data_IF_995607064922
#
_entry.id   IF_995607064922
#
_cell.length_a   1.000
_cell.length_b   1.000
_cell.length_c   1.000
_cell.angle_alpha   90.00
_cell.angle_beta   90.00
_cell.angle_gamma   90.00
#
_symmetry.space_group_name_H-M   'P 1'
#
loop_
_entity.id
_entity.type
_entity.pdbx_description
1 polymer ?
#
# COMPACT_ATOMS: atom_id res chain seq x y z
N UNK A 1 64.58 4.11 23.20
CA UNK A 1 64.08 4.55 22.08
C UNK A 1 64.45 3.42 20.86
N UNK A 2 64.75 2.22 21.30
CA UNK A 2 65.12 1.54 19.98
C UNK A 2 63.84 0.82 19.35
N UNK A 3 62.51 0.93 20.00
CA UNK A 3 61.33 -0.10 20.15
C UNK A 3 60.40 0.59 19.34
N UNK A 4 60.58 1.60 19.41
CA UNK A 4 59.22 2.86 18.60
C UNK A 4 59.69 2.61 16.98
N UNK A 5 60.63 2.42 16.42
CA UNK A 5 60.88 2.65 14.96
C UNK A 5 60.21 1.41 14.17
N UNK A 6 60.60 -0.29 15.05
CA UNK A 6 60.16 -1.18 14.21
C UNK A 6 58.23 -1.54 14.15
N UNK A 7 57.83 -0.74 14.85
CA UNK A 7 55.98 -0.45 15.05
C UNK A 7 55.46 0.03 14.02
N UNK A 8 56.15 1.31 13.39
CA UNK A 8 55.79 2.06 12.41
C UNK A 8 56.20 1.61 11.22
N UNK A 9 57.18 1.09 10.80
CA UNK A 9 57.64 0.26 9.68
C UNK A 9 56.33 -0.86 9.38
N UNK A 10 56.05 -1.61 10.33
CA UNK A 10 54.77 -2.53 10.27
C UNK A 10 53.80 -2.39 9.78
N UNK A 11 53.35 -1.28 10.63
CA UNK A 11 51.91 -0.62 10.19
C UNK A 11 51.88 0.43 8.62
N UNK A 12 52.64 0.70 8.43
CA UNK A 12 53.04 1.31 7.22
C UNK A 12 52.81 0.27 5.72
N UNK A 13 53.51 -1.10 6.44
CA UNK A 13 53.39 -2.23 4.98
C UNK A 13 52.33 -2.65 5.26
N UNK A 14 51.40 -3.19 6.41
CA UNK A 14 50.13 -3.04 6.38
C UNK A 14 49.51 -2.53 6.20
N UNK A 15 49.07 -1.00 6.26
CA UNK A 15 48.52 -0.23 5.62
C UNK A 15 48.65 -0.45 4.16
N UNK A 16 49.79 -0.34 3.28
CA UNK A 16 50.11 -0.44 1.76
C UNK A 16 49.84 -1.82 1.46
N UNK A 17 49.66 -2.81 2.22
CA UNK A 17 49.19 -4.08 1.82
C UNK A 17 47.59 -4.17 1.52
N UNK A 18 46.94 -3.58 3.03
CA UNK A 18 45.79 -3.32 2.85
C UNK A 18 45.08 -2.66 1.23
N UNK A 19 45.53 -1.33 1.01
CA UNK A 19 45.47 -0.66 0.38
C UNK A 19 45.65 -1.44 -1.31
N UNK A 20 46.62 -1.97 -1.62
CA UNK A 20 46.85 -2.64 -2.55
C UNK A 20 45.80 -4.28 -2.58
N UNK A 21 45.46 -4.52 -1.67
CA UNK A 21 44.18 -5.64 -1.39
C UNK A 21 43.01 -5.16 -1.77
N UNK A 22 42.71 -3.65 -1.34
CA UNK A 22 41.67 -2.73 -1.84
C UNK A 22 41.46 -2.58 -2.86
N UNK A 23 42.46 -2.26 -3.92
CA UNK A 23 42.99 -1.90 -5.33
C UNK A 23 42.43 -3.22 -6.06
N UNK A 24 43.15 -4.32 -5.65
CA UNK A 24 43.14 -5.57 -6.12
C UNK A 24 41.35 -6.53 -6.00
N UNK A 25 40.88 -5.64 -4.80
CA UNK A 25 38.99 -5.73 -5.15
C UNK A 25 38.70 -5.58 -5.07
N UNK A 26 38.43 -4.22 -6.16
CA UNK A 26 37.77 -3.32 -6.58
C UNK A 26 37.30 -4.71 -7.92
N UNK A 27 35.86 -4.80 -8.34
CA UNK A 27 35.36 -5.86 -8.61
C UNK A 27 35.99 -4.92 -10.20
N UNK A 28 36.12 -6.04 -11.16
CA UNK A 28 36.70 -5.71 -12.67
C UNK A 28 35.57 -5.10 -13.42
N UNK A 29 34.46 -4.90 -12.95
CA UNK A 29 32.97 -4.17 -12.93
C UNK A 29 33.39 -2.70 -13.73
N UNK A 30 34.47 -1.94 -13.46
CA UNK A 30 34.87 -1.06 -13.19
C UNK A 30 35.35 -0.78 -14.57
N UNK A 31 35.42 -1.34 -15.70
CA UNK A 31 35.60 -1.20 -17.40
C UNK A 31 34.00 -1.95 -17.63
N UNK A 32 33.40 -2.38 -17.19
CA UNK A 32 32.02 -2.85 -17.78
C UNK A 32 31.38 -1.70 -18.36
N UNK A 33 30.78 -2.03 -19.68
CA UNK A 33 29.80 -1.54 -20.78
C UNK A 33 28.65 -1.11 -20.02
N UNK A 34 28.62 0.72 -20.09
CA UNK A 34 27.59 1.60 -19.15
C UNK A 34 26.31 1.56 -20.40
N UNK A 35 25.99 1.15 -19.98
CA UNK A 35 24.14 1.00 -20.68
C UNK A 35 23.49 2.47 -20.19
N UNK A 36 23.52 3.53 -20.99
CA UNK A 36 23.19 4.66 -20.76
C UNK A 36 22.41 5.40 -22.13
N UNK A 37 20.90 5.97 -21.79
CA UNK A 37 20.19 6.62 -22.88
C UNK A 37 20.94 8.27 -23.59
N UNK A 38 20.49 7.47 -24.87
CA UNK A 38 21.53 9.25 -25.63
C UNK A 38 22.61 8.56 -26.43
N UNK A 39 23.34 7.05 -25.99
CA UNK A 39 24.72 6.53 -26.68
C UNK A 39 24.19 5.98 -28.04
N UNK A 40 25.53 6.14 -28.50
CA UNK A 40 25.52 5.81 -30.23
C UNK A 40 26.53 4.80 -29.97
N UNK A 41 26.51 3.60 -30.47
CA UNK A 41 27.29 2.17 -30.23
C UNK A 41 27.24 1.68 -31.40
N UNK A 42 28.52 0.49 -31.95
CA UNK A 42 28.69 -0.07 -32.65
C UNK A 42 27.96 -1.65 -32.76
N UNK A 43 27.33 -1.62 -33.66
CA UNK A 43 26.88 -3.49 -33.83
C UNK A 43 27.70 -3.75 -34.52
N UNK A 44 28.14 -5.59 -33.63
CA UNK A 44 28.46 -6.77 -34.36
C UNK A 44 27.85 -8.26 -34.23
N UNK A 45 28.07 -9.20 -35.00
CA UNK A 45 27.62 -10.43 -34.52
C UNK A 45 29.23 -10.81 -33.35
N UNK A 46 28.39 -11.50 -32.80
CA UNK A 46 29.41 -12.62 -31.37
C UNK A 46 29.57 -13.78 -31.85
N UNK A 47 29.46 -14.40 -31.16
CA UNK A 47 29.59 -16.37 -31.31
C UNK A 47 28.20 -16.85 -31.50
N UNK A 48 28.39 -17.73 -32.01
CA UNK A 48 27.07 -19.09 -32.27
C UNK A 48 26.65 -19.62 -30.56
N UNK A 49 25.28 -19.18 -30.48
CA UNK A 49 24.80 -19.67 -29.59
C UNK A 49 24.84 -21.46 -29.03
N UNK A 50 26.09 -22.04 -28.44
CA UNK A 50 26.07 -23.43 -28.36
C UNK A 50 25.38 -23.96 -26.58
N UNK A 51 24.68 -24.52 -26.69
CA UNK A 51 23.72 -24.92 -25.65
C UNK A 51 24.67 -26.11 -24.81
N UNK A 52 24.56 -26.30 -23.68
CA UNK A 52 25.01 -27.07 -22.58
C UNK A 52 25.72 -28.69 -22.97
N UNK A 53 24.78 -29.31 -24.08
CA UNK A 53 24.30 -30.66 -24.93
C UNK A 53 25.67 -30.16 -25.77
N UNK A 54 25.89 -29.07 -26.12
CA UNK A 54 27.10 -29.57 -27.35
C UNK A 54 26.54 -28.72 -28.58
N UNK A 55 25.17 -28.20 -28.56
CA UNK A 55 24.75 -28.26 -29.98
C UNK A 55 24.56 -27.00 -29.92
N UNK A 56 24.53 -26.35 -31.35
CA UNK A 56 23.90 -25.23 -31.80
C UNK A 56 22.44 -25.01 -31.76
N UNK A 57 22.05 -23.69 -31.30
CA UNK A 57 20.54 -23.39 -31.24
C UNK A 57 20.58 -22.87 -33.35
N UNK A 58 19.65 -23.13 -33.54
CA UNK A 58 19.07 -22.86 -35.07
C UNK A 58 18.00 -21.96 -34.88
N UNK A 59 17.33 -21.17 -35.77
CA UNK A 59 15.97 -20.57 -36.60
C UNK A 59 15.08 -21.35 -36.87
N UNK A 60 13.88 -21.68 -37.19
CA UNK A 60 12.73 -22.55 -37.69
C UNK A 60 13.70 -22.42 -39.23
N UNK A 61 13.26 -23.27 -39.98
CA UNK A 61 13.55 -23.25 -41.47
C UNK A 61 12.76 -22.21 -42.14
N UNK A 62 11.68 -21.89 -41.61
CA UNK A 62 10.31 -21.28 -42.16
C UNK A 62 9.72 -21.04 -40.97
N UNK A 63 9.49 -19.69 -40.92
CA UNK A 63 8.11 -19.31 -40.17
C UNK A 63 7.88 -17.89 -40.22
N UNK A 64 6.50 -17.85 -39.97
CA UNK A 64 5.97 -16.71 -39.92
C UNK A 64 6.45 -15.76 -38.95
N UNK A 65 5.84 -14.05 -38.83
CA UNK A 65 6.47 -12.80 -38.24
C UNK A 65 5.19 -12.32 -38.02
N UNK A 66 4.94 -10.97 -37.48
CA UNK A 66 4.56 -9.87 -37.64
C UNK A 66 5.67 -8.42 -37.62
N UNK A 67 5.55 -8.08 -38.53
CA UNK A 67 6.39 -7.32 -38.32
C UNK A 67 5.50 -5.59 -38.04
N UNK A 68 6.05 -4.71 -37.53
CA UNK A 68 5.52 -3.22 -37.05
C UNK A 68 6.29 -2.30 -37.86
N UNK A 69 5.28 -1.44 -38.36
CA UNK A 69 6.05 -0.20 -39.09
C UNK A 69 6.40 0.92 -38.14
N UNK A 70 6.62 2.32 -38.79
CA UNK A 70 7.04 3.48 -37.72
C UNK A 70 6.04 3.50 -36.84
N UNK A 71 4.40 3.58 -37.48
CA UNK A 71 3.33 3.90 -36.54
C UNK A 71 2.77 2.93 -36.20
N UNK A 72 3.28 2.01 -35.81
CA UNK A 72 2.89 1.17 -35.35
C UNK A 72 1.56 -0.08 -35.65
N UNK A 73 1.70 -0.08 -37.25
CA UNK A 73 0.87 -0.87 -37.96
C UNK A 73 1.78 -2.41 -37.93
N UNK A 74 1.08 -3.61 -38.02
CA UNK A 74 1.24 -4.72 -37.85
C UNK A 74 0.85 -5.30 -39.72
N UNK A 75 1.95 -5.94 -40.27
CA UNK A 75 1.84 -6.82 -41.05
C UNK A 75 2.54 -8.16 -41.19
N UNK A 76 1.76 -9.02 -41.80
CA UNK A 76 2.38 -10.58 -41.48
C UNK A 76 3.26 -10.79 -42.67
N UNK A 77 4.48 -11.47 -42.46
CA UNK A 77 5.35 -11.55 -42.86
C UNK A 77 6.24 -13.07 -42.89
N UNK A 78 6.74 -13.79 -44.18
CA UNK A 78 7.25 -14.91 -44.13
C UNK A 78 9.09 -14.77 -44.09
N UNK A 79 9.73 -15.86 -42.84
CA UNK A 79 10.91 -15.63 -43.73
C UNK A 79 11.10 -17.68 -43.60
N UNK A 80 12.25 -17.88 -44.49
CA UNK A 80 12.60 -18.60 -44.44
C UNK A 80 14.11 -18.71 -44.33
N UNK A 81 14.37 -19.44 -42.81
CA UNK A 81 15.72 -19.27 -42.17
C UNK A 81 15.95 -20.90 -41.45
N UNK A 82 17.19 -21.07 -41.96
CA UNK A 82 17.80 -22.15 -41.06
C UNK A 82 18.96 -21.89 -40.09
N UNK A 83 19.25 -20.79 -40.52
CA UNK A 83 20.86 -19.92 -39.96
C UNK A 83 21.32 -20.39 -38.04
N UNK A 84 22.14 -20.75 -38.01
CA UNK A 84 22.37 -21.07 -36.71
C UNK A 84 22.24 -19.34 -35.96
N UNK A 85 21.55 -19.38 -34.79
CA UNK A 85 21.26 -18.14 -33.73
C UNK A 85 23.09 -17.97 -33.45
N UNK A 86 22.95 -16.53 -33.26
CA UNK A 86 24.26 -16.13 -32.88
C UNK A 86 24.09 -14.52 -32.09
N UNK A 87 25.05 -14.61 -31.41
CA UNK A 87 24.70 -13.63 -30.29
C UNK A 87 24.89 -12.25 -30.71
N UNK A 88 24.05 -11.29 -30.43
CA UNK A 88 24.15 -9.53 -30.94
C UNK A 88 25.07 -8.50 -30.05
N UNK A 89 25.85 -7.98 -30.66
CA UNK A 89 26.74 -7.60 -29.25
C UNK A 89 26.88 -6.18 -29.80
N UNK A 90 26.62 -5.52 -28.99
CA UNK A 90 26.93 -3.99 -29.14
C UNK A 90 28.64 -3.36 -28.58
N UNK A 91 29.11 -2.20 -29.07
CA UNK A 91 30.52 -2.08 -28.55
C UNK A 91 30.68 -0.41 -28.50
N UNK A 92 31.17 0.13 -27.32
CA UNK A 92 31.41 1.88 -27.39
C UNK A 92 32.74 1.62 -26.98
N UNK A 93 33.11 2.63 -26.72
CA UNK A 93 35.25 2.90 -26.09
C UNK A 93 35.24 2.03 -24.39
N UNK A 94 34.10 1.69 -24.00
CA UNK A 94 33.85 1.00 -22.42
C UNK A 94 34.14 -0.20 -22.40
N UNK A 95 33.61 -0.61 -23.34
CA UNK A 95 33.47 -2.17 -23.54
C UNK A 95 32.70 -2.60 -24.67
N UNK A 96 31.91 -3.91 -24.13
CA UNK A 96 31.41 -4.68 -25.13
C UNK A 96 30.00 -5.34 -24.53
N UNK A 97 29.40 -5.72 -24.93
CA UNK A 97 27.69 -6.23 -24.75
C UNK A 97 26.57 -6.70 -25.13
N UNK A 98 26.69 -7.97 -24.71
CA UNK A 98 25.42 -8.93 -25.34
C UNK A 98 23.81 -8.19 -25.33
N UNK A 99 23.46 -7.44 -26.48
CA UNK A 99 21.66 -7.40 -26.27
C UNK A 99 20.83 -8.81 -26.91
N UNK A 100 19.31 -8.27 -26.60
CA UNK A 100 18.10 -9.07 -27.06
C UNK A 100 17.66 -8.35 -27.70
N UNK A 101 16.88 -9.72 -29.01
CA UNK A 101 15.82 -8.70 -29.51
C UNK A 101 14.57 -8.25 -29.38
N UNK A 102 13.77 -7.51 -29.87
CA UNK A 102 12.77 -7.31 -29.46
C UNK A 102 12.12 -7.15 -30.48
N UNK A 103 12.59 -7.51 -31.84
CA UNK A 103 11.50 -7.26 -33.26
C UNK A 103 12.33 -8.30 -33.88
N UNK A 104 11.33 -9.71 -33.98
CA UNK A 104 11.73 -10.65 -34.38
C UNK A 104 11.71 -10.50 -35.98
N UNK A 105 12.17 -10.76 -37.06
CA UNK A 105 12.28 -11.33 -38.44
C UNK A 105 13.25 -10.08 -39.13
N UNK A 106 13.02 -9.31 -38.49
CA UNK A 106 14.16 -7.64 -39.00
C UNK A 106 15.32 -8.22 -39.06
N UNK A 107 15.96 -7.74 -40.14
CA UNK A 107 17.71 -7.99 -39.94
C UNK A 107 18.34 -6.78 -39.28
N UNK A 108 19.51 -7.78 -38.55
CA UNK A 108 20.75 -6.73 -37.74
C UNK A 108 21.60 -6.03 -38.24
N UNK A 109 22.24 -4.91 -37.82
CA UNK A 109 22.30 -3.86 -38.85
C UNK A 109 24.37 -4.17 -38.05
N UNK A 110 24.43 -5.02 -38.14
CA UNK A 110 25.61 -5.71 -38.30
C UNK A 110 26.94 -5.02 -38.95
N UNK A 111 28.03 -4.34 -38.12
CA UNK A 111 29.00 -3.46 -39.16
C UNK A 111 28.34 -2.08 -39.01
N UNK A 112 27.24 -1.65 -38.25
CA UNK A 112 26.74 -0.45 -38.28
C UNK A 112 26.30 0.05 -36.62
N UNK A 113 25.27 1.24 -36.43
CA UNK A 113 25.25 1.72 -35.12
C UNK A 113 23.83 1.61 -34.58
N UNK A 114 23.81 1.67 -33.54
CA UNK A 114 22.47 2.03 -32.53
C UNK A 114 22.51 3.08 -31.81
N UNK A 115 20.99 3.77 -31.48
CA UNK A 115 20.96 4.54 -30.65
C UNK A 115 20.39 3.88 -29.67
N UNK A 116 20.49 4.80 -28.40
CA UNK A 116 19.46 3.74 -27.13
C UNK A 116 18.90 4.89 -26.80
N UNK A 117 17.72 4.67 -26.35
CA UNK A 117 16.70 5.55 -25.78
C UNK A 117 15.92 4.68 -24.68
N UNK A 118 15.74 5.59 -23.28
CA UNK A 118 14.58 4.76 -22.41
C UNK A 118 13.43 4.17 -23.29
N UNK A 119 12.48 2.41 -22.45
CA UNK A 119 11.43 2.73 -23.22
C UNK A 119 10.74 3.45 -23.77
N UNK A 120 10.30 4.46 -21.96
CA UNK A 120 9.29 5.52 -22.54
C UNK A 120 9.79 6.20 -23.64
N UNK A 121 10.81 6.50 -24.63
CA UNK A 121 11.42 7.40 -25.66
C UNK A 121 11.57 6.82 -26.22
N UNK A 122 11.44 5.35 -26.66
CA UNK A 122 10.87 4.48 -28.08
C UNK A 122 9.72 4.45 -28.77
N UNK A 123 9.81 5.43 -29.55
CA UNK A 123 8.73 4.71 -30.44
C UNK A 123 8.33 3.81 -30.45
N UNK A 124 9.39 2.99 -30.83
CA UNK A 124 8.81 1.74 -31.90
C UNK A 124 8.38 0.47 -30.45
N UNK A 125 9.39 1.06 -29.18
CA UNK A 125 8.60 0.29 -28.15
C UNK A 125 7.22 0.58 -27.41
N UNK A 126 6.75 1.80 -27.48
CA UNK A 126 5.75 2.54 -27.28
C UNK A 126 4.78 2.03 -28.05
N UNK A 127 4.95 1.90 -29.46
CA UNK A 127 3.72 1.50 -30.49
C UNK A 127 3.26 -0.27 -30.18
N UNK A 128 4.48 -0.64 -29.33
CA UNK A 128 3.86 -2.41 -29.01
C UNK A 128 2.45 -2.36 -28.53
N UNK A 129 1.66 -3.58 -28.51
CA UNK A 129 0.74 -3.69 -27.55
C UNK A 129 0.95 -3.62 -26.21
N UNK A 130 0.26 -3.06 -25.31
CA UNK A 130 0.60 -2.97 -23.98
C UNK A 130 0.98 -4.22 -23.02
N UNK A 131 0.54 -5.49 -23.74
CA UNK A 131 0.72 -6.76 -23.46
C UNK A 131 1.94 -7.05 -23.27
N UNK A 132 2.17 -6.53 -24.97
CA UNK A 132 3.62 -6.93 -25.03
C UNK A 132 4.87 -6.29 -24.45
N UNK A 133 4.33 -4.71 -24.65
CA UNK A 133 5.23 -3.86 -23.51
C UNK A 133 5.61 -4.64 -22.02
N UNK A 134 4.90 -4.93 -21.48
CA UNK A 134 4.91 -5.74 -20.04
C UNK A 134 5.24 -6.74 -20.24
N UNK A 135 5.35 -7.29 -20.81
CA UNK A 135 5.60 -8.87 -20.78
C UNK A 135 7.35 -8.89 -21.27
N UNK A 136 7.77 -7.87 -22.00
CA UNK A 136 9.26 -7.58 -22.67
C UNK A 136 9.81 -7.26 -21.22
N UNK A 137 9.47 -5.73 -20.64
CA UNK A 137 9.89 -5.64 -19.13
C UNK A 137 9.75 -6.59 -18.10
N UNK A 138 8.70 -7.31 -17.84
CA UNK A 138 8.60 -8.70 -17.18
C UNK A 138 9.64 -9.74 -17.57
N UNK A 139 9.94 -9.77 -18.67
CA UNK A 139 10.86 -11.16 -19.26
C UNK A 139 12.04 -10.44 -19.01
N UNK A 140 12.73 -8.88 -18.90
CA UNK A 140 13.84 -8.58 -18.43
C UNK A 140 14.14 -8.58 -16.87
N UNK A 141 13.39 -8.60 -16.02
CA UNK A 141 13.54 -8.78 -14.54
C UNK A 141 14.00 -9.69 -14.51
N UNK A 142 13.76 -10.88 -14.94
CA UNK A 142 14.23 -12.57 -14.36
C UNK A 142 14.64 -13.04 -15.50
N UNK A 143 15.11 -12.60 -16.81
CA UNK A 143 15.49 -13.35 -17.88
C UNK A 143 17.00 -12.91 -17.98
N UNK A 144 17.96 -13.24 -18.58
CA UNK A 144 19.67 -13.87 -19.13
C UNK A 144 19.91 -11.94 -19.28
N UNK A 145 20.86 -12.01 -18.39
CA UNK A 145 21.75 -10.50 -18.86
C UNK A 145 23.31 -10.64 -18.30
N UNK A 146 23.80 -10.11 -18.93
CA UNK A 146 25.45 -9.88 -18.49
C UNK A 146 25.70 -10.17 -17.31
N UNK A 147 26.73 -11.51 -16.71
CA UNK A 147 26.99 -11.53 -15.31
C UNK A 147 25.61 -12.73 -15.02
N UNK A 148 24.82 -12.42 -15.34
CA UNK A 148 23.73 -13.84 -15.08
C UNK A 148 24.33 -14.88 -15.19
N UNK A 149 24.48 -15.85 -14.23
CA UNK A 149 24.33 -17.48 -14.46
C UNK A 149 22.97 -18.24 -14.94
N UNK A 150 22.99 -19.28 -15.72
CA UNK A 150 22.12 -20.25 -15.94
C UNK A 150 21.49 -20.31 -14.32
N UNK A 151 20.28 -20.48 -14.25
CA UNK A 151 19.68 -20.89 -13.02
C UNK A 151 19.09 -22.73 -12.78
N UNK A 152 19.73 -23.54 -14.17
CA UNK A 152 19.13 -24.80 -13.69
C UNK A 152 20.41 -25.51 -13.74
N UNK A 153 20.70 -26.72 -13.04
CA UNK A 153 21.53 -27.62 -13.69
C UNK A 153 21.34 -28.12 -14.78
N UNK A 154 22.62 -28.45 -15.48
CA UNK A 154 22.68 -28.95 -16.54
C UNK A 154 22.43 -28.13 -17.94
N UNK A 155 22.28 -26.69 -17.54
CA UNK A 155 22.35 -25.51 -18.23
C UNK A 155 23.45 -24.83 -18.47
N UNK A 156 23.49 -24.07 -19.30
CA UNK A 156 24.59 -22.83 -19.51
C UNK A 156 23.94 -21.39 -19.74
N UNK A 157 24.91 -20.73 -19.97
CA UNK A 157 24.62 -19.21 -19.69
C UNK A 157 23.95 -18.77 -21.57
N UNK A 158 24.31 -19.48 -22.35
CA UNK A 158 23.80 -19.46 -23.47
C UNK A 158 22.17 -20.46 -23.77
N UNK A 159 21.85 -21.37 -23.01
CA UNK A 159 20.46 -21.99 -22.43
C UNK A 159 19.72 -20.87 -21.89
N UNK A 160 20.28 -19.87 -20.88
CA UNK A 160 19.48 -19.01 -20.53
C UNK A 160 18.80 -18.29 -21.35
N UNK A 161 20.02 -17.57 -22.24
CA UNK A 161 19.99 -16.07 -22.93
C UNK A 161 19.04 -17.02 -24.50
N UNK A 162 18.99 -17.78 -25.07
CA UNK A 162 17.98 -18.36 -25.85
C UNK A 162 16.70 -18.44 -25.22
N UNK A 163 16.42 -19.24 -24.27
CA UNK A 163 15.49 -19.33 -23.35
C UNK A 163 14.36 -17.96 -22.66
N UNK A 164 15.21 -16.33 -22.55
CA UNK A 164 14.47 -14.94 -22.64
C UNK A 164 14.47 -15.04 -23.48
N UNK A 165 15.34 -14.81 -24.96
CA UNK A 165 15.20 -14.65 -25.84
C UNK A 165 13.74 -14.60 -26.65
N UNK A 166 13.60 -16.47 -26.42
CA UNK A 166 12.20 -17.23 -27.05
C UNK A 166 11.17 -16.32 -26.92
N UNK A 167 10.55 -16.17 -25.13
CA UNK A 167 10.13 -15.30 -24.73
C UNK A 167 9.91 -13.89 -25.12
N UNK A 168 10.58 -13.24 -25.25
CA UNK A 168 10.79 -11.74 -25.29
C UNK A 168 9.78 -12.26 -27.19
N UNK A 169 10.43 -12.96 -27.70
CA UNK A 169 9.64 -12.87 -29.19
C UNK A 169 8.50 -13.45 -29.13
N UNK A 170 7.93 -14.09 -28.16
CA UNK A 170 6.60 -14.54 -28.16
C UNK A 170 5.61 -13.27 -27.58
N UNK A 171 6.08 -12.43 -26.59
CA UNK A 171 5.16 -11.37 -26.33
C UNK A 171 5.15 -10.45 -27.56
N UNK A 172 6.41 -10.31 -28.19
CA UNK A 172 6.81 -9.02 -28.73
C UNK A 172 5.78 -9.46 -30.10
N UNK A 173 5.49 -10.57 -30.61
CA UNK A 173 4.71 -11.44 -31.57
C UNK A 173 2.89 -11.78 -30.92
N UNK A 174 2.51 -11.12 -30.30
CA UNK A 174 1.38 -11.35 -29.79
C UNK A 174 1.06 -12.95 -29.40
N UNK A 175 2.01 -13.63 -29.19
CA UNK A 175 1.62 -15.05 -29.13
C UNK A 175 1.60 -15.26 -27.54
N UNK A 176 2.00 -14.52 -26.89
CA UNK A 176 2.22 -14.74 -25.16
C UNK A 176 1.14 -13.69 -24.91
N UNK A 177 0.26 -13.27 -23.90
CA UNK A 177 -0.40 -12.85 -22.82
C UNK A 177 -0.33 -12.80 -21.55
N UNK A 178 0.22 -13.83 -20.56
CA UNK A 178 0.95 -13.96 -19.86
C UNK A 178 2.20 -15.04 -19.66
N UNK A 179 2.55 -14.97 -18.33
CA UNK A 179 3.29 -15.93 -18.16
C UNK A 179 2.89 -17.84 -18.33
N UNK A 180 1.50 -17.33 -18.24
CA UNK A 180 0.89 -19.42 -18.22
C UNK A 180 0.20 -19.31 -19.46
N UNK A 181 -0.22 -17.96 -20.10
CA UNK A 181 -1.24 -18.10 -21.58
C UNK A 181 0.08 -17.90 -22.94
N UNK A 182 -0.12 -19.09 -23.25
CA UNK A 182 0.44 -19.10 -24.94
C UNK A 182 -0.40 -19.34 -26.26
N UNK A 183 -1.02 -18.37 -27.07
CA UNK A 183 -1.76 -18.58 -28.16
C UNK A 183 -1.52 -18.35 -29.29
N UNK A 184 -2.04 -18.75 -30.60
CA UNK A 184 -2.07 -18.32 -31.82
C UNK A 184 -2.19 -16.54 -31.82
N UNK A 185 -1.70 -15.54 -32.17
CA UNK A 185 -2.02 -14.26 -32.45
C UNK A 185 -3.08 -14.19 -33.37
N UNK A 186 -3.47 -12.83 -33.82
CA UNK A 186 -4.53 -12.53 -34.76
C UNK A 186 -4.50 -12.97 -36.34
N UNK A 187 -2.83 -13.05 -36.77
CA UNK A 187 -2.79 -13.19 -38.30
C UNK A 187 -2.58 -14.59 -38.25
N UNK A 188 -2.83 -15.68 -37.26
CA UNK A 188 -2.74 -17.57 -37.40
C UNK A 188 -1.03 -17.45 -37.29
N UNK A 189 -0.14 -17.07 -36.77
CA UNK A 189 0.82 -17.58 -36.50
C UNK A 189 0.78 -18.04 -35.32
N UNK A 190 1.58 -19.37 -35.52
CA UNK A 190 1.16 -20.79 -34.06
C UNK A 190 1.97 -20.18 -32.96
N UNK A 191 1.24 -20.30 -31.83
CA UNK A 191 1.79 -20.13 -30.51
C UNK A 191 3.08 -20.72 -30.20
N UNK A 192 3.67 -21.71 -30.83
CA UNK A 192 4.58 -22.53 -30.60
C UNK A 192 5.89 -21.79 -31.55
N UNK A 193 5.64 -21.50 -32.14
CA UNK A 193 6.67 -21.04 -33.37
C UNK A 193 7.96 -20.41 -33.33
N UNK A 194 8.36 -19.98 -31.85
CA UNK A 194 9.79 -19.66 -31.40
C UNK A 194 10.09 -21.11 -30.27
N UNK A 195 9.24 -21.49 -29.52
CA UNK A 195 9.05 -22.43 -28.43
C UNK A 195 9.80 -23.66 -29.67
N UNK A 196 9.46 -23.89 -30.32
CA UNK A 196 10.38 -25.63 -31.43
C UNK A 196 11.43 -25.18 -31.21
N UNK A 197 12.19 -23.89 -31.29
CA UNK A 197 14.04 -24.05 -30.99
C UNK A 197 14.59 -24.11 -30.06
N UNK A 198 13.70 -24.32 -29.18
CA UNK A 198 14.12 -24.70 -27.73
C UNK A 198 13.54 -26.11 -26.90
N UNK A 199 12.42 -26.41 -27.34
CA UNK A 199 12.01 -27.98 -27.55
C UNK A 199 12.85 -28.95 -27.22
N UNK A 200 12.76 -29.64 -25.92
CA UNK A 200 13.67 -30.96 -26.03
C UNK A 200 14.97 -31.14 -25.37
N UNK A 201 15.35 -29.42 -25.60
CA UNK A 201 16.59 -29.10 -25.47
C UNK A 201 17.35 -28.23 -24.08
N UNK A 202 17.83 -28.16 -23.39
CA UNK A 202 18.61 -27.51 -22.06
C UNK A 202 17.79 -26.25 -21.77
N UNK A 203 17.84 -25.65 -22.68
CA UNK A 203 17.15 -24.18 -23.11
C UNK A 203 15.19 -24.45 -22.57
N UNK A 204 14.67 -25.48 -22.95
CA UNK A 204 13.36 -25.77 -22.39
C UNK A 204 13.37 -25.45 -20.90
N UNK A 205 14.01 -26.23 -20.24
CA UNK A 205 14.59 -26.02 -18.56
C UNK A 205 14.64 -24.36 -18.43
N UNK A 206 15.31 -23.74 -18.75
CA UNK A 206 15.52 -22.06 -18.53
C UNK A 206 14.50 -21.45 -18.35
N UNK A 207 13.50 -22.12 -19.62
CA UNK A 207 12.19 -20.90 -20.69
C UNK A 207 11.22 -21.38 -19.24
N UNK A 208 11.02 -22.63 -18.68
CA UNK A 208 9.94 -23.23 -18.23
C UNK A 208 10.18 -22.57 -16.36
N UNK A 209 11.06 -22.47 -16.19
CA UNK A 209 11.72 -21.79 -15.05
C UNK A 209 11.23 -20.46 -14.93
N UNK A 210 11.55 -19.37 -15.82
CA UNK A 210 11.42 -18.17 -16.15
C UNK A 210 9.87 -17.93 -15.81
N UNK A 211 9.25 -18.66 -16.65
CA UNK A 211 7.73 -18.60 -16.91
C UNK A 211 7.37 -18.78 -15.00
N UNK A 212 7.93 -19.64 -14.37
CA UNK A 212 7.03 -19.41 -13.15
C UNK A 212 8.11 -18.50 -11.94
N UNK A 213 8.83 -18.16 -12.67
CA UNK A 213 9.50 -16.81 -12.07
C UNK A 213 8.30 -15.28 -12.20
N UNK A 214 8.14 -15.05 -13.89
CA UNK A 214 7.34 -14.02 -13.98
C UNK A 214 5.85 -14.27 -13.58
N UNK A 215 5.11 -15.29 -13.72
CA UNK A 215 3.88 -15.77 -12.79
C UNK A 215 3.79 -15.47 -10.93
N UNK A 216 4.40 -15.67 -10.26
CA UNK A 216 5.11 -15.28 -9.07
C UNK A 216 5.05 -13.80 -8.83
N UNK A 217 6.17 -13.11 -9.86
CA UNK A 217 6.33 -12.02 -9.58
C UNK A 217 5.05 -11.03 -10.03
N UNK A 218 4.50 -11.54 -11.37
CA UNK A 218 3.00 -10.99 -11.75
C UNK A 218 1.95 -11.30 -10.96
N UNK A 219 1.96 -12.09 -9.94
CA UNK A 219 0.72 -12.39 -8.63
C UNK A 219 0.95 -11.16 -7.87
N UNK A 220 0.10 -10.08 -7.31
CA UNK A 220 -0.04 -9.26 -6.46
C UNK A 220 -0.79 -9.63 -5.56
N UNK A 221 -0.39 -8.73 -4.48
CA UNK A 221 -1.23 -8.97 -2.66
C UNK A 221 -2.42 -8.84 -3.25
N UNK A 222 -3.43 -9.68 -2.58
CA UNK A 222 -4.97 -9.68 -2.94
C UNK A 222 -5.75 -8.76 -1.90
N UNK A 223 -5.02 -7.83 -1.16
CA UNK A 223 -5.56 -6.13 -0.90
C UNK A 223 -4.92 -5.22 -1.98
N UNK A 224 -4.19 -5.60 -2.60
CA UNK A 224 -3.81 -4.39 -3.94
C UNK A 224 -4.26 -4.35 -5.27
N UNK A 225 -4.95 -3.23 -6.07
CA UNK A 225 -4.68 -3.59 -7.21
C UNK A 225 -4.09 -3.18 -8.71
N UNK A 226 -3.98 -3.55 -9.37
CA UNK A 226 -3.05 -3.61 -10.76
C UNK A 226 -3.32 -2.04 -11.11
N UNK A 227 -4.31 -1.77 -11.38
CA UNK A 227 -4.22 -0.06 -11.37
C UNK A 227 -5.34 1.09 -10.65
N UNK A 228 -4.62 2.38 -10.01
CA UNK A 228 -4.55 2.79 -8.88
C UNK A 228 -6.16 3.58 -9.15
N UNK A 229 -6.54 3.75 -10.57
CA UNK A 229 -8.11 3.94 -10.35
C UNK A 229 -8.86 2.93 -9.38
N UNK A 230 -8.89 1.29 -9.80
CA UNK A 230 -9.26 0.31 -9.02
C UNK A 230 -9.42 0.22 -7.37
N UNK A 231 -7.54 0.90 -6.72
CA UNK A 231 -7.59 1.19 -5.99
C UNK A 231 -8.44 1.11 -4.52
N UNK A 232 -8.34 -0.31 -3.88
CA UNK A 232 -9.29 0.03 -2.76
C UNK A 232 -9.31 0.63 -1.69
N UNK A 233 -9.84 1.43 -1.15
CA UNK A 233 -9.83 2.20 0.24
C UNK A 233 -9.54 1.70 1.72
N UNK A 234 -8.49 1.26 2.45
CA UNK A 234 -8.10 0.80 3.40
C UNK A 234 -8.21 1.90 4.73
N UNK A 235 -9.42 1.91 5.90
CA UNK A 235 -9.29 2.98 7.36
C UNK A 235 -8.75 2.14 8.10
N UNK A 236 -7.11 2.85 8.57
CA UNK A 236 -6.63 2.25 9.57
C UNK A 236 -7.83 2.60 11.21
N UNK A 237 -7.87 2.16 11.86
CA UNK A 237 -8.28 2.29 13.09
C UNK A 237 -7.69 2.68 14.13
N UNK A 238 -8.43 4.39 14.93
CA UNK A 238 -7.29 4.15 16.56
C UNK A 238 -7.02 2.86 17.33
N UNK A 239 -5.53 3.09 17.51
CA UNK A 239 -5.51 2.43 18.62
C UNK A 239 -4.94 3.23 19.91
N UNK A 240 -5.96 3.63 21.32
CA UNK A 240 -5.55 4.11 22.15
C UNK A 240 -4.25 3.76 22.52
N UNK A 241 -3.74 2.17 23.15
CA UNK A 241 -2.49 2.28 23.96
C UNK A 241 -1.53 2.55 23.25
N UNK A 242 -1.86 2.41 22.09
CA UNK A 242 -0.30 2.86 21.16
C UNK A 242 -0.40 4.50 20.72
N UNK A 243 -1.41 5.08 20.87
CA UNK A 243 -1.78 6.41 20.18
C UNK A 243 -1.55 6.45 18.67
N UNK A 244 -1.85 5.60 18.17
CA UNK A 244 -1.46 5.34 16.57
C UNK A 244 -2.59 4.80 15.71
N UNK A 245 -2.75 4.77 14.69
CA UNK A 245 -3.75 3.98 13.92
C UNK A 245 -3.25 2.78 12.91
N UNK A 246 -4.05 2.04 13.37
CA UNK A 246 -3.43 0.52 12.53
C UNK A 246 -4.55 -0.34 11.97
N UNK A 247 -4.33 -1.19 10.88
CA UNK A 247 -4.77 -2.11 10.59
C UNK A 247 -3.92 -2.99 9.69
N UNK A 248 -4.06 -4.38 10.02
CA UNK A 248 -3.64 -5.27 9.42
C UNK A 248 -4.46 -6.28 8.46
N UNK A 249 -3.87 -6.37 7.00
CA UNK A 249 -4.76 -6.99 5.71
C UNK A 249 -3.89 -8.32 5.35
N UNK A 250 -4.50 -9.41 5.39
CA UNK A 250 -4.02 -10.50 4.87
C UNK A 250 -4.04 -10.74 3.52
N UNK A 251 -2.76 -11.51 3.25
CA UNK A 251 -2.41 -11.51 1.82
C UNK A 251 -3.04 -13.05 1.33
N UNK A 252 -4.47 -12.93 1.05
CA UNK A 252 -4.41 -14.73 0.69
C UNK A 252 -3.51 -15.25 -0.85
N UNK A 253 -3.03 -14.53 -1.62
CA UNK A 253 -2.25 -14.63 -2.75
C UNK A 253 -1.19 -15.17 -2.19
N UNK A 254 -0.68 -15.41 -0.90
CA UNK A 254 0.32 -15.21 -0.47
C UNK A 254 1.66 -15.27 -0.97
N UNK A 255 1.73 -13.84 -1.79
CA UNK A 255 3.02 -13.33 -2.45
C UNK A 255 4.59 -13.36 -2.45
N UNK A 256 4.64 -13.52 -0.86
CA UNK A 256 5.69 -13.58 -0.15
C UNK A 256 7.11 -13.19 -0.40
N UNK A 257 6.76 -12.04 -1.36
CA UNK A 257 7.84 -11.23 -2.07
C UNK A 257 8.16 -10.14 -0.82
N UNK A 258 9.64 -9.40 -0.53
CA UNK A 258 9.66 -8.39 -0.01
C UNK A 258 8.83 -7.39 -0.95
N UNK A 259 7.96 -6.17 -0.40
CA UNK A 259 7.46 -5.26 -1.20
C UNK A 259 7.89 -3.76 -0.45
N UNK A 260 7.92 -2.87 -1.63
CA UNK A 260 8.46 -1.54 -1.12
C UNK A 260 7.04 -0.62 -1.17
N UNK A 261 6.70 -0.27 -0.37
CA UNK A 261 5.41 0.30 -0.59
C UNK A 261 6.01 1.86 -0.24
N UNK A 262 5.81 2.82 -1.18
CA UNK A 262 5.72 4.57 -0.99
C UNK A 262 4.37 4.79 -1.09
N UNK A 263 4.75 5.59 0.30
CA UNK A 263 3.94 6.00 1.02
C UNK A 263 3.99 6.96 2.27
N UNK A 264 3.61 8.38 2.27
CA UNK A 264 4.65 9.57 2.91
C UNK A 264 3.62 9.44 4.18
N UNK A 265 4.60 9.26 5.73
CA UNK A 265 3.45 9.18 7.24
C UNK A 265 3.07 7.59 7.35
N UNK A 266 3.34 6.58 6.60
CA UNK A 266 2.64 5.74 6.77
C UNK A 266 3.69 4.60 7.13
N UNK A 267 4.04 3.58 7.91
CA UNK A 267 5.06 2.29 8.03
C UNK A 267 4.63 1.22 7.59
N UNK A 268 4.77 0.19 7.08
CA UNK A 268 4.06 -0.90 6.77
C UNK A 268 5.09 -2.08 7.46
N UNK A 269 4.86 -3.10 8.24
CA UNK A 269 5.21 -4.11 8.70
C UNK A 269 4.79 -5.29 8.22
N UNK A 270 5.71 -6.68 8.25
CA UNK A 270 5.09 -7.71 7.68
C UNK A 270 5.28 -8.87 8.49
N UNK A 271 4.65 -9.58 8.65
CA UNK A 271 4.65 -11.29 9.58
C UNK A 271 3.97 -12.22 8.80
N UNK A 272 4.94 -13.00 7.66
CA UNK A 272 4.12 -13.78 6.92
C UNK A 272 3.55 -13.42 5.83
N UNK A 273 2.41 -14.01 5.90
CA UNK A 273 1.15 -12.96 4.88
C UNK A 273 0.59 -12.26 5.83
N UNK A 274 0.45 -11.23 6.74
CA UNK A 274 0.15 -10.59 6.78
C UNK A 274 1.42 -9.00 7.02
N UNK A 275 0.50 -8.04 6.55
CA UNK A 275 0.74 -6.75 6.18
C UNK A 275 0.56 -5.79 7.58
N UNK A 276 1.15 -5.25 8.27
CA UNK A 276 0.08 -4.37 8.82
C UNK A 276 0.67 -2.56 8.73
N UNK A 277 -0.68 -1.59 8.58
CA UNK A 277 0.30 -0.67 7.95
C UNK A 277 -0.31 0.19 9.11
N UNK A 278 0.85 1.21 9.68
CA UNK A 278 0.09 2.08 10.48
C UNK A 278 0.78 3.50 10.74
N UNK A 279 0.20 4.55 11.22
CA UNK A 279 0.53 5.92 10.90
C UNK A 279 0.22 6.60 12.46
N UNK A 280 1.17 7.41 12.98
CA UNK A 280 0.92 8.25 14.13
C UNK A 280 0.25 9.81 14.00
N UNK A 281 -0.19 9.85 12.10
CA UNK A 281 -1.18 10.97 11.84
C UNK A 281 -2.42 10.88 11.44
N UNK A 282 -3.73 11.61 11.89
CA UNK A 282 -5.06 11.35 11.75
C UNK A 282 -4.47 11.23 9.80
N UNK A 283 -5.44 10.85 8.81
CA UNK A 283 -5.24 10.94 7.30
C UNK A 283 -6.92 10.97 7.32
N UNK A 284 -7.44 12.53 7.10
CA UNK A 284 -8.67 12.18 6.57
C UNK A 284 -8.74 11.52 5.41
N UNK A 285 -7.99 12.41 4.22
CA UNK A 285 -8.72 12.36 3.17
C UNK A 285 -7.11 11.24 2.30
N UNK A 286 -8.17 9.77 1.87
CA UNK A 286 -7.28 8.99 1.21
C UNK A 286 -6.31 8.84 0.39
N UNK A 287 -4.98 8.60 1.33
CA UNK A 287 -3.84 8.77 0.29
C UNK A 287 -3.15 7.27 -0.91
N UNK A 288 -2.78 7.70 -1.92
CA UNK A 288 -2.67 6.51 -2.57
C UNK A 288 -1.11 6.32 -2.04
N UNK A 289 -1.24 4.64 -1.74
CA UNK A 289 0.27 4.29 -1.58
C UNK A 289 0.45 3.39 -3.32
N UNK A 290 1.48 3.63 -4.06
CA UNK A 290 2.24 2.61 -4.73
C UNK A 290 2.99 1.68 -4.34
N UNK A 291 3.20 0.36 -4.67
CA UNK A 291 4.04 -0.42 -4.37
C UNK A 291 4.30 -0.96 -5.43
N UNK A 292 5.65 -1.84 -4.93
CA UNK A 292 6.21 -3.21 -6.30
C UNK A 292 7.16 -3.73 -5.35
N UNK A 293 7.40 -4.97 -6.23
CA UNK A 293 8.09 -6.13 -5.30
C UNK A 293 9.83 -5.69 -5.69
N UNK A 294 10.46 -6.06 -4.29
CA UNK A 294 11.63 -5.65 -4.57
C UNK A 294 12.51 -6.55 -4.90
N UNK A 295 13.11 -6.60 -6.17
CA UNK A 295 13.84 -7.88 -6.86
C UNK A 295 15.19 -7.82 -6.91
N UNK A 296 15.98 -7.88 -5.87
CA UNK A 296 17.51 -7.76 -6.27
C UNK A 296 18.22 -7.21 -7.50
N UNK A 297 19.19 -6.66 -7.74
CA UNK A 297 20.18 -6.67 -9.29
C UNK A 297 18.82 -6.12 -10.38
N UNK A 298 17.79 -5.55 -10.25
CA UNK A 298 17.44 -4.55 -11.37
C UNK A 298 18.22 -3.09 -11.14
N UNK A 299 18.53 -2.90 -12.15
CA UNK A 299 18.98 -1.30 -12.25
C UNK A 299 18.13 -0.32 -12.43
N UNK A 300 16.98 -0.53 -12.93
CA UNK A 300 15.55 0.18 -13.11
C UNK A 300 16.03 0.94 -14.77
N UNK A 301 17.17 0.44 -15.74
CA UNK A 301 17.19 0.82 -16.80
C UNK A 301 17.23 0.23 -18.34
N UNK A 302 16.11 0.12 -18.75
CA UNK A 302 15.09 -0.57 -19.17
C UNK A 302 15.61 0.45 -20.69
N UNK A 303 16.77 -0.20 -21.71
CA UNK A 303 17.08 0.43 -22.91
C UNK A 303 16.82 -0.27 -24.24
N UNK A 304 15.87 0.83 -25.24
CA UNK A 304 16.22 -0.12 -26.42
C UNK A 304 16.75 0.99 -27.31
N UNK A 305 17.72 -0.43 -28.11
CA UNK A 305 18.41 0.09 -29.44
C UNK A 305 18.22 0.07 -30.37
N UNK A 306 17.85 1.39 -31.29
CA UNK A 306 17.08 1.32 -32.42
C UNK A 306 17.74 1.92 -33.33
N UNK A 307 17.95 1.26 -34.84
CA UNK A 307 17.80 2.04 -36.19
C UNK A 307 17.59 1.61 -37.15
N UNK A 308 17.06 3.13 -37.93
CA UNK A 308 15.80 3.10 -38.93
C UNK A 308 16.01 2.06 -39.67
N UNK A 309 14.63 1.08 -40.06
CA UNK A 309 14.51 -0.28 -41.04
C UNK A 309 15.48 -1.53 -40.42
N UNK A 310 15.97 -1.30 -39.06
CA UNK A 310 17.02 -2.89 -38.40
C UNK A 310 16.49 -3.08 -37.23
N UNK A 311 16.40 -4.29 -37.16
CA UNK A 311 16.27 -4.99 -35.85
C UNK A 311 16.65 -4.37 -34.59
N UNK A 312 15.00 -3.91 -33.43
CA UNK A 312 15.52 -3.42 -32.79
C UNK A 312 15.60 -3.81 -31.48
N UNK A 313 16.05 -3.90 -30.46
CA UNK A 313 16.91 -4.49 -29.31
C UNK A 313 16.26 -3.84 -28.00
N UNK A 314 16.68 -4.79 -27.27
CA UNK A 314 17.07 -3.96 -25.76
C UNK A 314 17.92 -4.53 -24.77
N UNK A 315 18.18 -3.83 -24.00
CA UNK A 315 19.53 -4.42 -22.80
C UNK A 315 18.79 -3.41 -21.43
N UNK A 316 19.35 -3.99 -20.03
CA UNK A 316 18.86 -3.56 -19.03
C UNK A 316 17.82 -4.53 -18.41
N UNK A 317 17.12 -3.92 -17.24
CA UNK A 317 15.56 -4.48 -17.08
C UNK A 317 15.16 -3.32 -16.27
N UNK A 318 13.41 -3.13 -16.19
CA UNK A 318 12.87 -2.40 -15.50
C UNK A 318 11.53 -3.27 -14.87
N UNK A 319 11.12 -2.90 -13.61
CA UNK A 319 10.19 -4.27 -13.23
C UNK A 319 8.75 -3.49 -13.57
N UNK A 320 7.91 -3.89 -14.52
CA UNK A 320 6.52 -3.17 -15.18
C UNK A 320 5.65 -3.29 -13.62
N UNK A 321 5.60 -4.51 -12.68
CA UNK A 321 4.57 -4.92 -11.72
C UNK A 321 4.66 -3.85 -10.26
N UNK A 322 3.41 -3.02 -11.27
CA UNK A 322 3.54 -1.62 -10.14
C UNK A 322 1.61 -1.89 -9.48
N UNK A 323 1.72 -1.93 -8.27
CA UNK A 323 0.00 -2.10 -7.69
C UNK A 323 -0.26 -1.16 -6.28
N UNK A 324 -1.50 -0.94 -6.15
CA UNK A 324 -1.93 0.56 -5.75
C UNK A 324 -2.66 0.00 -4.28
N UNK A 325 -3.15 0.26 -3.60
CA UNK A 325 -3.70 1.07 -2.53
C UNK A 325 -4.25 2.17 -1.37
N UNK A 326 -5.01 2.16 -1.34
CA UNK A 326 -5.50 3.50 -0.61
C UNK A 326 -5.81 3.48 0.71
N UNK A 327 -5.27 4.52 1.44
CA UNK A 327 -5.19 4.12 3.27
C UNK A 327 -5.81 5.57 3.38
N UNK A 328 -6.90 5.55 4.48
CA UNK A 328 -7.27 6.84 5.34
C UNK A 328 -7.34 6.66 6.88
N UNK A 329 -7.23 7.41 7.90
CA UNK A 329 -7.69 6.73 9.38
C UNK A 329 -9.16 7.16 9.95
N UNK A 330 -9.52 6.50 10.51
CA UNK A 330 -10.84 7.11 11.72
C UNK A 330 -10.37 8.69 11.95
N UNK A 331 -11.41 9.23 11.99
CA UNK A 331 -11.33 10.55 12.17
C UNK A 331 -12.06 10.60 13.86
N UNK A 332 -12.16 12.10 14.32
CA UNK A 332 -13.27 12.67 15.21
C UNK A 332 -14.16 12.06 15.09
N UNK A 333 -15.38 11.89 16.30
CA UNK A 333 -16.82 11.92 15.75
C UNK A 333 -17.42 12.70 16.82
N UNK A 334 -18.39 13.14 16.72
CA UNK A 334 -18.92 14.27 17.85
C UNK A 334 -19.95 13.39 19.05
N UNK A 335 -19.53 13.79 20.54
CA UNK A 335 -20.66 13.31 21.41
C UNK A 335 -21.76 14.49 21.52
N UNK A 336 -22.86 14.36 21.40
CA UNK A 336 -23.92 15.28 21.77
C UNK A 336 -24.49 15.03 23.23
N UNK A 337 -24.70 15.90 23.73
CA UNK A 337 -25.74 15.86 25.14
C UNK A 337 -26.50 16.72 25.23
N UNK A 338 -28.05 16.36 25.13
CA UNK A 338 -28.86 16.77 25.53
C UNK A 338 -29.44 16.86 26.83
N UNK A 339 -29.83 17.98 27.68
CA UNK A 339 -30.25 18.31 28.83
C UNK A 339 -31.82 18.85 28.62
N UNK A 340 -31.88 18.39 29.81
CA UNK A 340 -33.68 18.25 30.19
C UNK A 340 -33.82 18.67 31.65
N UNK A 341 -34.47 19.78 31.98
CA UNK A 341 -34.72 20.02 33.63
C UNK A 341 -36.22 19.98 33.47
N UNK A 342 -36.84 19.55 34.60
CA UNK A 342 -38.11 19.96 35.40
C UNK A 342 -38.70 21.40 35.35
N UNK A 343 -37.46 22.47 35.98
CA UNK A 343 -37.57 23.68 36.44
C UNK A 343 -37.00 24.27 35.26
N UNK A 344 -36.99 23.78 34.06
CA UNK A 344 -36.52 24.38 32.67
C UNK A 344 -34.94 25.20 32.82
N UNK A 345 -34.15 24.90 34.04
CA UNK A 345 -32.40 24.94 33.97
C UNK A 345 -31.98 23.90 33.34
N UNK A 346 -31.58 24.44 32.27
CA UNK A 346 -30.74 23.57 30.94
C UNK A 346 -29.44 24.07 30.88
N UNK A 347 -29.02 25.27 30.87
CA UNK A 347 -28.12 25.95 30.63
C UNK A 347 -26.73 25.89 31.83
N UNK A 348 -25.44 26.22 31.70
CA UNK A 348 -24.85 25.95 32.46
C UNK A 348 -24.55 24.52 33.50
N UNK A 349 -24.90 23.45 32.76
CA UNK A 349 -25.15 21.84 33.49
C UNK A 349 -23.64 21.69 33.34
N UNK A 350 -22.83 21.20 34.06
CA UNK A 350 -21.52 20.13 34.40
C UNK A 350 -21.84 19.15 33.98
N UNK A 351 -21.36 18.45 32.72
CA UNK A 351 -20.95 17.09 32.72
C UNK A 351 -19.28 16.76 32.37
N UNK A 352 -18.86 15.20 33.33
CA UNK A 352 -17.62 14.80 32.92
C UNK A 352 -17.70 13.47 32.03
N UNK A 353 -16.72 14.08 31.36
CA UNK A 353 -16.74 12.83 30.28
C UNK A 353 -15.52 11.86 30.70
N UNK A 354 -15.21 10.76 30.61
CA UNK A 354 -14.50 10.00 30.58
C UNK A 354 -14.32 8.55 29.78
N UNK A 355 -13.29 8.35 29.48
CA UNK A 355 -13.04 7.09 28.65
C UNK A 355 -11.79 7.42 27.68
N UNK A 356 -11.46 6.24 27.19
CA UNK A 356 -10.25 6.32 25.92
C UNK A 356 -9.16 7.66 26.59
N UNK A 357 -8.49 7.56 27.81
CA UNK A 357 -7.46 8.81 27.76
C UNK A 357 -8.39 9.68 28.07
N UNK A 358 -9.56 10.53 27.86
CA UNK A 358 -9.82 11.68 28.35
C UNK A 358 -10.38 11.64 29.80
N UNK A 359 -10.38 12.68 29.90
CA UNK A 359 -11.38 13.21 31.72
C UNK A 359 -11.46 14.51 31.30
N UNK A 360 -12.13 15.17 31.25
CA UNK A 360 -12.75 16.46 31.26
C UNK A 360 -14.11 16.98 31.31
N UNK A 361 -14.18 17.49 32.06
CA UNK A 361 -15.47 18.56 31.96
C UNK A 361 -16.04 19.41 31.01
N UNK A 362 -17.29 19.63 30.16
CA UNK A 362 -17.89 20.30 29.51
C UNK A 362 -19.09 20.67 30.19
N UNK A 363 -19.52 21.91 30.07
CA UNK A 363 -20.81 23.07 30.21
C UNK A 363 -21.57 23.14 28.86
N UNK A 364 -22.81 22.63 29.33
CA UNK A 364 -23.94 23.29 28.81
C UNK A 364 -24.08 24.43 28.04
N UNK A 365 -24.71 24.79 26.65
CA UNK A 365 -24.91 26.50 26.19
C UNK A 365 -26.23 26.69 26.61
N UNK A 366 -27.08 27.88 26.42
CA UNK A 366 -27.99 28.49 27.06
C UNK A 366 -29.43 27.32 26.27
N UNK A 367 -29.41 26.48 24.94
CA UNK A 367 -30.19 25.83 24.66
C UNK A 367 -30.51 24.29 25.12
N UNK A 368 -29.29 24.20 26.13
CA UNK A 368 -29.45 22.85 26.96
C UNK A 368 -28.49 22.01 26.19
N UNK A 369 -27.82 22.34 25.43
CA UNK A 369 -26.71 21.18 24.61
C UNK A 369 -25.20 21.22 24.59
N UNK A 370 -24.76 20.51 24.41
CA UNK A 370 -23.07 20.40 24.52
C UNK A 370 -22.56 19.42 23.60
N UNK A 371 -22.00 20.19 22.38
CA UNK A 371 -21.13 19.21 21.38
C UNK A 371 -19.39 19.20 21.95
N UNK A 372 -18.90 18.02 21.72
CA UNK A 372 -17.44 17.54 21.84
C UNK A 372 -16.93 16.36 21.09
N UNK A 373 -16.02 16.84 20.28
CA UNK A 373 -15.35 15.86 19.27
C UNK A 373 -14.65 15.07 20.09
N UNK A 374 -14.46 13.66 20.04
CA UNK A 374 -13.59 12.70 20.52
C UNK A 374 -13.55 11.47 19.67
N UNK A 375 -12.91 10.92 19.39
CA UNK A 375 -12.07 9.77 18.88
C UNK A 375 -12.78 9.00 19.10
N UNK A 376 -12.83 8.19 18.01
CA UNK A 376 -13.95 6.58 18.02
C UNK A 376 -13.17 5.57 19.27
N UNK A 377 -14.82 5.27 20.11
CA UNK A 377 -14.72 4.58 21.44
C UNK A 377 -15.79 4.34 21.94
N UNK A 378 -15.97 4.20 24.05
CA UNK A 378 -16.87 4.08 24.31
C UNK A 378 -16.37 5.12 25.62
N UNK A 379 -17.37 5.86 25.88
CA UNK A 379 -17.06 7.25 26.74
C UNK A 379 -18.29 6.58 27.97
N UNK A 380 -17.83 7.11 28.89
CA UNK A 380 -19.08 7.48 30.22
C UNK A 380 -19.01 9.18 30.37
N UNK A 381 -20.39 9.63 30.48
CA UNK A 381 -20.85 10.86 30.79
C UNK A 381 -21.70 10.85 32.46
N UNK A 382 -20.79 11.72 32.96
CA UNK A 382 -22.28 11.85 34.36
C UNK A 382 -22.18 13.37 34.27
N UNK A 383 -23.23 13.86 34.79
CA UNK A 383 -23.82 14.92 35.45
C UNK A 383 -23.32 15.55 36.25
N UNK A 384 -22.74 16.59 36.46
CA UNK A 384 -22.55 16.72 38.06
C UNK A 384 -23.53 17.64 38.47
N UNK A 385 -24.38 16.65 39.30
CA UNK A 385 -25.76 16.96 39.64
C UNK A 385 -26.00 18.03 41.07
N UNK A 386 -26.83 19.30 40.46
CA UNK A 386 -26.95 19.85 42.35
C UNK A 386 -27.68 19.40 43.01
N UNK A 387 -27.59 19.53 44.39
CA UNK A 387 -28.57 18.84 45.68
C UNK A 387 -29.72 19.03 45.54
N UNK A 388 -30.49 20.18 44.97
CA UNK A 388 -31.50 20.10 44.50
C UNK A 388 -32.60 19.00 43.74
N UNK A 389 -31.85 18.18 42.32
CA UNK A 389 -32.18 17.18 42.11
C UNK A 389 -31.85 15.71 42.49
N UNK A 390 -32.25 14.90 42.30
CA UNK A 390 -32.91 13.39 41.72
C UNK A 390 -31.05 13.35 41.29
N UNK A 391 -30.37 12.52 41.78
CA UNK A 391 -29.41 11.87 41.67
C UNK A 391 -29.51 11.42 40.20
N UNK A 392 -28.50 12.06 39.02
CA UNK A 392 -28.55 10.83 37.57
C UNK A 392 -27.59 9.91 37.57
N UNK A 393 -27.93 8.99 36.72
CA UNK A 393 -27.25 7.55 36.57
C UNK A 393 -26.28 8.09 35.51
N UNK A 394 -24.62 7.38 35.52
CA UNK A 394 -23.78 7.80 34.72
C UNK A 394 -24.27 6.98 33.32
N UNK A 395 -24.17 7.73 31.83
CA UNK A 395 -24.41 6.84 30.87
C UNK A 395 -23.59 7.28 29.70
N UNK A 396 -23.56 5.94 28.96
CA UNK A 396 -22.22 5.10 28.25
C UNK A 396 -22.69 5.68 26.84
N UNK A 397 -21.92 6.52 26.50
CA UNK A 397 -22.04 7.27 24.75
C UNK A 397 -20.75 6.30 23.99
N UNK A 398 -21.47 5.47 22.56
CA UNK A 398 -20.42 4.86 21.75
C UNK A 398 -20.06 6.45 20.68
N UNK A 399 -18.79 6.78 20.54
CA UNK A 399 -18.62 7.47 19.39
C UNK A 399 -18.23 7.01 18.28
N UNK A 400 -18.48 7.47 17.27
CA UNK A 400 -18.34 6.64 15.89
C UNK A 400 -17.65 7.62 14.58
N UNK A 401 -17.02 7.50 14.44
CA UNK A 401 -16.03 8.37 13.42
C UNK A 401 -17.04 8.67 12.51
N UNK A 402 -16.67 10.05 12.06
CA UNK A 402 -17.46 11.09 11.61
C UNK A 402 -19.13 11.14 11.66
N UNK A 403 -19.81 10.47 12.79
CA UNK A 403 -20.68 10.60 13.35
C UNK A 403 -21.02 11.75 14.65
N UNK A 404 -22.61 11.51 14.60
CA UNK A 404 -22.45 12.49 16.17
C UNK A 404 -23.57 11.46 16.50
N UNK A 405 -23.22 11.17 18.14
CA UNK A 405 -23.93 10.21 19.08
C UNK A 405 -24.72 10.88 20.22
N UNK A 406 -25.64 11.22 20.63
CA UNK A 406 -26.75 11.48 21.39
C UNK A 406 -26.42 10.82 22.73
N UNK A 407 -26.17 11.95 23.91
CA UNK A 407 -26.72 10.88 25.00
C UNK A 407 -27.82 12.25 25.99
N UNK A 408 -28.76 12.26 26.46
CA UNK A 408 -29.69 12.89 26.92
C UNK A 408 -30.32 12.43 28.51
N UNK A 409 -29.80 13.77 29.28
CA UNK A 409 -30.37 13.66 30.80
C UNK A 409 -31.65 14.37 31.25
N UNK A 410 -32.28 14.22 32.33
CA UNK A 410 -33.31 14.50 32.73
C UNK A 410 -33.47 14.87 33.56
N UNK A 411 -33.56 15.84 34.49
CA UNK A 411 -33.13 16.89 36.04
C UNK A 411 -34.69 16.49 36.62
N UNK A 412 -35.05 15.90 37.49
CA UNK A 412 -36.05 16.02 38.60
C UNK A 412 -35.97 16.80 39.48
N UNK A 413 -36.78 17.44 40.38
CA UNK A 413 -36.72 18.20 41.54
C UNK A 413 -36.71 17.01 42.51
N UNK A 414 -35.98 17.26 43.55
CA UNK A 414 -36.48 16.17 45.12
C UNK A 414 -37.03 16.75 45.50
N UNK A 415 -38.49 16.12 45.62
CA UNK A 415 -39.92 16.32 46.75
C UNK A 415 -39.52 15.93 47.77
N UNK A 416 -39.89 16.41 48.82
CA UNK A 416 -40.25 16.00 50.09
C UNK A 416 -42.02 16.37 51.12
N UNK A 417 -42.23 15.49 51.60
CA UNK A 417 -43.48 16.01 52.36
C UNK A 417 -43.20 16.24 53.80
N UNK A 418 -44.55 17.03 54.12
CA UNK A 418 -44.41 18.14 55.21
C UNK A 418 -45.62 18.04 55.78
N UNK A 419 -45.68 16.96 57.31
CA UNK A 419 -46.12 17.09 57.88
C UNK A 419 -46.39 18.03 58.74
N UNK A 420 -47.66 18.90 59.69
CA UNK A 420 -47.48 19.72 60.65
C UNK A 420 -48.63 18.88 61.61
N UNK A 421 -48.05 18.65 62.98
CA UNK A 421 -49.29 18.30 63.84
C UNK A 421 -49.41 19.20 65.03
N UNK A 422 -50.51 19.36 65.16
CA UNK A 422 -50.90 20.79 66.33
C UNK A 422 -51.50 20.00 67.21
N UNK A 423 -50.23 19.99 69.05
CA UNK A 423 -51.18 19.74 70.31
C UNK A 423 -51.54 21.40 70.78
N UNK A 424 -52.33 20.81 71.79
CA UNK A 424 -52.95 22.23 72.70
C UNK A 424 -53.43 21.55 74.14
N UNK A 425 -53.31 21.83 74.50
CA UNK A 425 -53.75 21.76 76.89
C UNK A 425 -55.38 21.84 76.54
N UNK A 426 -55.68 22.57 75.75
CA UNK A 426 -57.50 22.32 76.18
C UNK A 426 -57.58 21.59 74.54
N UNK A 427 -57.12 21.20 74.47
CA UNK A 427 -57.63 19.89 73.20
C UNK A 427 -58.10 20.37 71.73
N UNK A 428 -58.30 21.71 71.90
CA UNK A 428 -58.88 22.37 70.48
C UNK A 428 -57.61 22.77 69.72
N UNK A 429 -57.62 21.50 69.16
CA UNK A 429 -56.75 21.42 67.93
C UNK A 429 -57.53 21.50 66.65
N UNK A 430 -58.75 21.17 66.46
CA UNK A 430 -59.83 21.34 65.34
C UNK A 430 -60.27 22.91 64.66
N UNK A 431 -60.09 23.33 63.57
CA UNK A 431 -60.05 24.75 62.42
C UNK A 431 -58.92 25.42 62.69
N UNK A 432 -57.90 25.00 63.11
CA UNK A 432 -56.79 25.74 63.35
C UNK A 432 -56.39 25.73 61.93
N UNK A 433 -56.03 26.82 61.36
CA UNK A 433 -55.18 27.58 60.04
C UNK A 433 -53.83 27.40 60.03
N UNK A 434 -53.26 26.96 59.35
CA UNK A 434 -51.91 27.11 59.09
C UNK A 434 -51.65 27.81 58.08
N UNK A 435 -50.37 28.22 58.13
CA UNK A 435 -49.87 29.29 56.74
C UNK A 435 -48.10 29.06 56.38
N UNK A 436 -48.08 28.21 54.98
CA UNK A 436 -46.92 27.78 55.40
C UNK A 436 -46.74 28.60 54.24
N UNK A 437 -45.47 29.35 54.18
CA UNK A 437 -44.50 30.28 53.33
C UNK A 437 -43.24 30.37 53.39
N UNK A 438 -42.50 30.54 52.20
CA UNK A 438 -40.65 30.13 52.35
C UNK A 438 -40.59 29.93 50.69
N UNK A 439 -39.45 29.74 50.53
CA UNK A 439 -38.54 29.29 49.01
C UNK A 439 -37.99 27.74 49.38
N UNK A 440 -38.92 27.63 48.47
CA UNK A 440 -37.93 25.61 48.33
C UNK A 440 -36.07 25.70 47.73
N UNK A 441 -35.60 25.20 47.94
CA UNK A 441 -34.25 24.89 47.48
C UNK A 441 -34.22 25.10 45.94
N UNK A 442 -35.20 24.54 45.29
CA UNK A 442 -35.02 25.17 43.88
C UNK A 442 -35.73 26.20 43.35
N UNK A 443 -36.21 27.20 44.41
CA UNK A 443 -36.21 28.40 44.47
C UNK A 443 -37.59 29.30 44.09
N UNK A 444 -38.76 27.99 44.35
CA UNK A 444 -39.96 28.25 44.14
C UNK A 444 -40.60 28.48 45.49
N UNK A 445 -41.52 29.83 45.40
CA UNK A 445 -41.93 30.39 46.67
C UNK A 445 -43.46 29.85 46.67
N UNK A 446 -43.49 29.01 48.23
CA UNK A 446 -44.66 28.77 48.66
C UNK A 446 -45.48 29.85 49.70
N UNK A 447 -46.96 30.19 49.16
CA UNK A 447 -47.79 30.91 50.31
C UNK A 447 -48.91 30.45 50.14
N UNK A 448 -49.29 29.48 50.56
CA UNK A 448 -50.55 28.08 50.74
C UNK A 448 -51.05 28.33 52.53
N UNK A 449 -52.77 28.31 52.43
CA UNK A 449 -53.26 28.45 53.75
C UNK A 449 -54.60 26.94 53.52
N UNK A 450 -54.09 26.20 55.00
CA UNK A 450 -54.95 25.03 55.15
C UNK A 450 -55.06 25.18 56.37
N UNK A 451 -56.51 24.39 56.37
CA UNK A 451 -57.49 24.73 57.48
C UNK A 451 -57.68 23.37 57.84
N UNK A 452 -57.60 22.80 58.97
CA UNK A 452 -57.65 20.97 59.98
C UNK A 452 -58.81 21.39 60.24
N UNK A 453 -59.64 20.74 59.73
CA UNK A 453 -61.46 20.41 60.40
C UNK A 453 -62.08 19.35 60.88
N UNK A 454 -61.00 18.55 61.70
CA UNK A 454 -60.74 17.62 62.46
C UNK A 454 -59.95 17.50 63.50
N UNK A 455 -59.02 18.50 63.67
CA UNK A 455 -58.61 18.18 64.72
C UNK A 455 -57.18 17.63 65.03
N UNK A 456 -57.20 16.92 63.40
CA UNK A 456 -55.50 16.25 63.29
C UNK A 456 -55.18 16.55 61.79
N UNK A 457 -54.03 17.07 61.55
CA UNK A 457 -53.81 17.41 60.54
C UNK A 457 -53.24 16.02 59.85
N UNK A 458 -54.06 15.25 59.20
CA UNK A 458 -53.35 14.64 58.11
C UNK A 458 -53.58 15.27 56.67
N UNK A 459 -53.02 15.72 56.33
CA UNK A 459 -53.09 16.65 55.24
C UNK A 459 -52.52 15.48 54.34
N UNK A 460 -53.83 15.17 53.75
CA UNK A 460 -54.12 14.10 52.55
C UNK A 460 -53.66 14.58 51.45
N UNK A 461 -53.42 15.89 50.82
CA UNK A 461 -53.11 16.83 49.99
C UNK A 461 -51.82 17.09 49.89
N UNK A 462 -51.02 16.08 48.82
CA UNK A 462 -49.63 17.00 48.67
C UNK A 462 -49.17 18.33 48.27
N UNK A 463 -48.93 18.64 49.07
CA UNK A 463 -48.14 20.08 49.10
C UNK A 463 -46.67 19.52 48.55
N UNK A 464 -46.73 19.78 46.78
CA UNK A 464 -45.51 19.77 46.26
C UNK A 464 -44.71 20.80 46.73
N UNK A 465 -43.50 20.34 47.71
CA UNK A 465 -42.70 21.52 47.45
C UNK A 465 -41.83 21.22 46.24
N UNK A 466 -41.79 22.26 45.63
CA UNK A 466 -40.77 22.18 44.98
C UNK A 466 -39.48 22.91 45.12
#
# INVERSE_FOLDING_TARGET
>A
MKNFAKSKGKRITAALLCAVMCIMSLPLSAFAFTAEEGKTVNAYYGDKYVSADGEMYYSPSTYQYIAYDSNGNESLHTQSAGNSRTKLMIKDSSGSRQIMCIESGIPYNAGGTYDSKSGTNSSYFQNLPTTAQYGIMLTSVYGWRPGKTAPISGTNEDDFSMATQVILWEYQQQLRTSPTTLKANSYGVPADTYFKGIKDRPAEKCYNWLLTQMQSHATIPSFASSKSSSATTYTLKYNQAADNYSLTLTDTNNTLSDIKFSASGITVSRSGNKYTFTSNKMIETAVSITAQKNVPGIDGNFLVWGYPGKQTMMSGAEDPVVFYLKIKTETTGVGHIVKHSEDGKVANIKFNIAGNGVNQTVTTKADGTVDIELMPGVYTVTELTEDKYEPQNVQRVTIVSGNTSTVTFSNTLKRGDLQVIKSSEDNLVEGVTFHLYGTSLSGISVDEYERDRKGSIQTTQEVEIY
#
